data_IF_722112208640
#
_entry.id   IF_722112208640
#
_cell.length_a   1.000
_cell.length_b   1.000
_cell.length_c   1.000
_cell.angle_alpha   90.00
_cell.angle_beta   90.00
_cell.angle_gamma   90.00
#
_symmetry.space_group_name_H-M   'P 1'
#
loop_
_entity.id
_entity.type
_entity.pdbx_description
1 polymer ?
#
# COMPACT_ATOMS: atom_id res chain seq x y z
N UNK A 1 2.10 7.40 -15.31
CA UNK A 1 2.51 6.79 -16.91
C UNK A 1 4.02 6.12 -16.86
N UNK A 2 4.77 6.82 -16.99
CA UNK A 2 6.32 6.38 -17.08
C UNK A 2 6.78 5.03 -16.25
N UNK A 3 5.71 5.02 -15.19
CA UNK A 3 6.06 4.02 -13.70
C UNK A 3 5.47 2.82 -14.83
N UNK A 4 4.44 2.63 -14.89
CA UNK A 4 3.66 0.96 -15.68
C UNK A 4 4.02 0.31 -17.16
N UNK A 5 4.91 1.96 -17.88
CA UNK A 5 4.98 1.27 -18.85
C UNK A 5 6.51 0.68 -18.91
N UNK A 6 7.19 1.49 -18.15
CA UNK A 6 8.31 1.08 -17.65
C UNK A 6 8.64 -0.34 -17.19
N UNK A 7 7.47 -0.19 -15.92
CA UNK A 7 7.53 -2.06 -15.63
C UNK A 7 7.21 -3.17 -16.28
N UNK A 8 6.72 -2.98 -17.56
CA UNK A 8 5.86 -3.52 -18.50
C UNK A 8 7.43 -3.82 -19.66
N UNK A 9 7.89 -2.83 -19.85
CA UNK A 9 9.13 -3.25 -20.78
C UNK A 9 10.43 -4.01 -19.83
N UNK A 10 10.21 -4.02 -18.70
CA UNK A 10 11.48 -4.51 -18.06
C UNK A 10 10.93 -5.72 -17.55
N UNK A 11 9.75 -6.26 -17.69
CA UNK A 11 9.00 -7.12 -17.61
C UNK A 11 9.42 -8.22 -18.60
N UNK A 12 8.86 -7.29 -19.92
CA UNK A 12 9.17 -8.22 -21.07
C UNK A 12 10.47 -8.47 -21.63
N UNK A 13 11.24 -7.75 -21.26
CA UNK A 13 13.08 -7.39 -21.48
C UNK A 13 13.47 -9.30 -20.63
N UNK A 14 12.78 -8.75 -19.05
CA UNK A 14 13.26 -10.05 -18.39
C UNK A 14 12.72 -11.97 -18.68
N UNK A 15 11.49 -11.29 -19.29
CA UNK A 15 10.92 -12.82 -20.05
C UNK A 15 12.19 -13.23 -21.12
N UNK A 16 12.19 -12.25 -22.28
CA UNK A 16 13.06 -12.35 -23.35
C UNK A 16 13.98 -13.42 -23.11
N UNK A 17 15.06 -12.92 -21.64
CA UNK A 17 16.17 -13.16 -21.29
C UNK A 17 16.11 -14.70 -20.74
N UNK A 18 15.09 -15.04 -19.88
CA UNK A 18 14.60 -16.13 -19.19
C UNK A 18 14.10 -17.10 -20.48
N UNK A 19 13.51 -17.18 -21.03
CA UNK A 19 12.95 -17.68 -22.70
C UNK A 19 13.81 -17.88 -23.19
N UNK A 20 15.36 -17.26 -23.66
CA UNK A 20 16.51 -17.61 -24.74
C UNK A 20 17.60 -18.32 -24.02
N UNK A 21 17.20 -17.97 -22.38
CA UNK A 21 18.29 -18.87 -21.79
C UNK A 21 17.78 -20.10 -21.21
N UNK A 22 16.33 -20.40 -21.23
CA UNK A 22 15.69 -21.97 -20.55
C UNK A 22 16.08 -22.68 -22.06
N UNK A 23 15.71 -21.77 -23.49
CA UNK A 23 15.52 -22.49 -24.10
C UNK A 23 17.23 -22.94 -25.33
N UNK A 24 18.36 -21.98 -24.70
CA UNK A 24 20.26 -22.41 -24.78
C UNK A 24 20.08 -23.65 -24.00
N UNK A 25 19.42 -24.19 -22.86
CA UNK A 25 19.51 -25.25 -21.64
C UNK A 25 20.45 -25.04 -20.57
N UNK A 26 20.34 -23.46 -20.12
CA UNK A 26 20.56 -22.45 -18.82
C UNK A 26 19.50 -23.03 -17.58
N UNK A 27 20.12 -23.64 -16.85
CA UNK A 27 19.38 -23.34 -15.60
C UNK A 27 18.78 -22.89 -15.00
N UNK A 28 17.75 -22.69 -14.02
CA UNK A 28 16.77 -21.22 -13.73
C UNK A 28 17.45 -20.78 -12.39
N UNK A 29 18.98 -21.36 -11.98
CA UNK A 29 19.25 -20.81 -10.81
C UNK A 29 20.47 -19.38 -11.65
N UNK A 30 20.88 -19.71 -12.93
CA UNK A 30 21.55 -18.74 -13.73
C UNK A 30 20.76 -17.66 -13.96
N UNK A 31 19.37 -17.75 -13.95
CA UNK A 31 18.25 -16.99 -14.39
C UNK A 31 17.58 -15.97 -13.46
N UNK A 32 18.02 -16.39 -12.09
CA UNK A 32 17.48 -16.21 -10.98
C UNK A 32 17.10 -14.85 -11.10
N UNK A 33 18.54 -13.64 -11.30
CA UNK A 33 18.79 -11.96 -11.61
C UNK A 33 16.94 -11.57 -12.22
N UNK A 34 16.98 -12.61 -13.47
CA UNK A 34 16.21 -11.74 -14.64
C UNK A 34 14.78 -12.67 -13.90
N UNK A 35 14.57 -13.00 -13.26
CA UNK A 35 13.47 -13.64 -12.56
C UNK A 35 12.76 -12.46 -11.26
N UNK A 36 13.87 -12.45 -10.72
CA UNK A 36 13.62 -10.98 -9.74
C UNK A 36 13.20 -9.69 -10.16
N UNK A 37 13.75 -9.47 -11.57
CA UNK A 37 13.25 -8.44 -11.90
C UNK A 37 12.12 -8.69 -12.91
N UNK A 38 11.16 -9.92 -13.31
CA UNK A 38 9.97 -9.69 -13.66
C UNK A 38 8.92 -9.63 -12.56
N UNK A 39 9.63 -10.42 -11.05
CA UNK A 39 8.35 -10.27 -10.02
C UNK A 39 8.65 -8.92 -9.38
N UNK A 40 9.41 -8.32 -9.69
CA UNK A 40 9.54 -6.79 -9.01
C UNK A 40 9.26 -6.00 -9.96
N UNK A 41 8.93 -6.48 -11.21
CA UNK A 41 7.81 -5.70 -11.90
C UNK A 41 6.35 -5.58 -11.95
N UNK A 42 6.10 -7.05 -11.77
CA UNK A 42 4.95 -6.75 -11.36
C UNK A 42 4.36 -7.08 -10.15
N UNK A 43 4.84 -6.66 -9.13
CA UNK A 43 4.85 -6.15 -7.73
C UNK A 43 4.42 -4.57 -7.65
N UNK A 44 5.49 -3.49 -8.92
CA UNK A 44 4.99 -2.12 -8.93
C UNK A 44 3.46 -2.41 -9.73
N UNK A 45 3.32 -3.57 -10.89
CA UNK A 45 1.98 -3.28 -11.29
C UNK A 45 0.57 -3.45 -10.65
N UNK A 46 1.02 -4.64 -9.73
CA UNK A 46 0.06 -4.97 -8.70
C UNK A 46 -0.43 -4.01 -7.66
N UNK A 47 0.90 -3.20 -7.53
CA UNK A 47 0.56 -2.44 -6.40
C UNK A 47 -0.14 -0.86 -6.89
N UNK A 48 0.04 -0.88 -8.47
CA UNK A 48 -0.84 0.18 -9.11
C UNK A 48 -1.87 0.37 -9.52
N UNK A 49 -2.58 -1.31 -9.26
CA UNK A 49 -3.61 -1.85 -9.37
C UNK A 49 -4.38 -1.46 -8.13
N UNK A 50 -3.84 -1.98 -7.12
CA UNK A 50 -4.29 -1.58 -5.70
C UNK A 50 -4.50 0.08 -5.42
N UNK A 51 -3.86 0.71 -5.78
CA UNK A 51 -3.73 1.99 -5.68
C UNK A 51 -5.23 2.98 -6.62
N UNK A 52 -5.25 2.22 -8.05
CA UNK A 52 -6.26 2.59 -8.95
C UNK A 52 -7.76 2.25 -8.03
N UNK A 53 -7.81 1.03 -7.91
CA UNK A 53 -8.99 0.36 -6.89
C UNK A 53 -9.34 1.40 -5.97
N UNK A 54 -8.41 1.86 -4.99
CA UNK A 54 -8.51 2.28 -3.67
C UNK A 54 -7.98 3.83 -3.75
N UNK A 55 -8.29 4.77 -4.55
CA UNK A 55 -7.72 5.74 -5.01
C UNK A 55 -7.30 6.80 -3.32
N UNK A 56 -6.19 6.85 -2.93
CA UNK A 56 -6.24 8.06 -1.66
C UNK A 56 -6.57 9.14 -1.98
N UNK A 57 -6.71 9.83 -0.97
CA UNK A 57 -7.43 11.51 -1.36
C UNK A 57 -6.24 12.48 -2.08
N UNK A 58 -5.39 12.06 -1.70
CA UNK A 58 -4.44 12.92 -2.33
C UNK A 58 -4.32 12.39 -3.48
N UNK A 59 -3.99 11.33 -4.05
CA UNK A 59 -3.84 11.28 -5.63
C UNK A 59 -5.03 11.59 -6.13
N UNK A 60 -6.33 11.95 -5.53
CA UNK A 60 -7.30 12.42 -6.79
C UNK A 60 -7.32 13.74 -7.04
N UNK A 61 -6.65 14.30 -5.96
CA UNK A 61 -6.47 16.03 -6.17
C UNK A 61 -5.35 16.41 -7.11
N UNK A 62 -4.10 15.31 -7.31
CA UNK A 62 -3.24 15.88 -8.37
C UNK A 62 -2.92 15.08 -9.74
N UNK A 63 -3.74 14.43 -9.66
CA UNK A 63 -4.12 13.34 -11.23
C UNK A 63 -4.56 13.96 -12.19
N UNK A 64 -3.58 14.50 -13.20
CA UNK A 64 -3.65 15.28 -14.35
C UNK A 64 -4.05 14.74 -15.18
N UNK A 65 -4.74 13.47 -15.23
CA UNK A 65 -5.12 12.13 -16.24
C UNK A 65 -6.52 11.94 -15.93
N UNK A 66 -7.17 11.04 -16.59
CA UNK A 66 -8.60 10.96 -16.41
C UNK A 66 -8.45 9.45 -15.09
N UNK A 67 -8.89 8.85 -14.13
CA UNK A 67 -9.15 8.19 -13.32
C UNK A 67 -9.43 6.80 -14.09
N UNK A 68 -10.42 7.26 -15.74
CA UNK A 68 -10.56 6.04 -16.53
C UNK A 68 -9.14 5.14 -17.12
N UNK A 69 -8.71 6.39 -17.51
CA UNK A 69 -7.57 6.16 -18.75
C UNK A 69 -6.90 5.59 -17.86
N UNK A 70 -6.18 5.64 -16.43
CA UNK A 70 -4.86 5.57 -15.45
C UNK A 70 -5.50 3.74 -15.15
N UNK A 71 -6.55 3.51 -15.12
CA UNK A 71 -6.90 2.25 -14.65
C UNK A 71 -7.51 1.58 -15.60
N UNK A 72 -7.46 1.94 -16.85
CA UNK A 72 -7.87 1.11 -18.20
C UNK A 72 -5.95 0.64 -18.58
N UNK A 73 -4.80 1.63 -18.64
CA UNK A 73 -3.38 0.99 -18.42
C UNK A 73 -3.09 0.32 -17.77
N UNK A 74 -3.48 0.59 -16.20
CA UNK A 74 -3.18 -0.47 -15.09
C UNK A 74 -4.06 -2.17 -15.63
N UNK A 75 -5.12 -2.03 -15.77
CA UNK A 75 -5.30 -3.33 -16.29
C UNK A 75 -5.43 -4.13 -17.93
N UNK A 76 -4.77 -3.38 -18.81
CA UNK A 76 -3.74 -4.19 -19.50
C UNK A 76 -2.66 -4.28 -19.04
N UNK A 77 -1.87 -3.58 -18.25
CA UNK A 77 -0.31 -3.91 -17.87
C UNK A 77 -0.62 -5.50 -16.91
N UNK A 78 -1.65 -5.30 -15.95
CA UNK A 78 -2.51 -6.73 -15.61
C UNK A 78 -2.44 -7.77 -16.44
N UNK A 79 -3.20 -8.02 -17.48
CA UNK A 79 -3.65 -8.58 -18.27
C UNK A 79 -1.92 -8.94 -18.79
N UNK A 80 -1.39 -8.21 -19.57
CA UNK A 80 0.38 -8.68 -20.18
C UNK A 80 1.00 -9.52 -19.10
N UNK A 81 0.87 -8.60 -18.21
CA UNK A 81 1.78 -9.71 -17.03
C UNK A 81 1.31 -10.89 -16.73
N UNK A 82 -0.12 -11.23 -16.59
CA UNK A 82 -0.11 -12.40 -16.32
C UNK A 82 0.06 -13.58 -17.72
N UNK A 83 -0.22 -13.11 -18.64
CA UNK A 83 0.56 -13.96 -19.84
C UNK A 83 2.05 -14.24 -20.31
N UNK A 84 2.54 -13.35 -19.86
CA UNK A 84 3.81 -13.38 -19.28
C UNK A 84 4.27 -14.47 -18.58
N UNK A 85 3.66 -14.53 -17.44
CA UNK A 85 3.64 -15.75 -16.38
C UNK A 85 3.41 -16.58 -16.85
N UNK A 86 2.42 -17.12 -17.88
CA UNK A 86 1.48 -18.07 -18.45
C UNK A 86 2.80 -18.48 -19.40
N UNK A 87 3.12 -17.72 -20.00
CA UNK A 87 4.48 -18.17 -20.71
C UNK A 87 5.90 -18.66 -20.19
N UNK A 88 6.43 -18.00 -19.15
CA UNK A 88 6.94 -18.86 -18.09
C UNK A 88 7.14 -19.71 -18.02
N UNK A 89 5.83 -20.31 -17.69
CA UNK A 89 5.54 -21.81 -16.64
C UNK A 89 5.14 -22.58 -17.46
N UNK A 90 5.21 -22.35 -18.87
CA UNK A 90 4.66 -23.23 -19.75
C UNK A 90 6.34 -23.35 -20.39
N UNK A 91 7.18 -22.03 -20.47
CA UNK A 91 8.42 -22.69 -21.01
C UNK A 91 9.15 -23.88 -19.51
N UNK A 92 9.14 -23.64 -18.57
CA UNK A 92 9.72 -24.13 -17.31
C UNK A 92 9.57 -25.91 -17.92
N UNK A 93 7.84 -25.73 -17.71
CA UNK A 93 7.68 -27.51 -18.18
C UNK A 93 7.91 -27.81 -19.08
N UNK A 94 8.53 -27.01 -20.44
CA UNK A 94 8.60 -27.73 -21.77
C UNK A 94 10.41 -28.48 -21.46
N UNK A 95 11.26 -27.18 -20.44
CA UNK A 95 12.60 -27.28 -19.77
C UNK A 95 12.73 -28.60 -19.31
N UNK A 96 11.62 -29.45 -18.51
CA UNK A 96 11.54 -29.89 -17.44
C UNK A 96 11.72 -29.57 -16.18
N UNK A 97 12.10 -28.12 -15.93
CA UNK A 97 12.26 -27.75 -14.25
C UNK A 97 11.24 -26.83 -13.69
N UNK A 98 9.91 -27.78 -13.89
CA UNK A 98 8.41 -27.58 -13.91
C UNK A 98 8.37 -27.27 -12.17
N UNK A 99 9.05 -28.67 -11.50
CA UNK A 99 9.01 -28.43 -9.87
C UNK A 99 9.86 -27.29 -9.20
N UNK A 100 10.91 -26.79 -10.07
CA UNK A 100 11.80 -25.32 -9.80
C UNK A 100 11.32 -24.56 -9.67
N UNK A 101 10.11 -23.96 -10.98
CA UNK A 101 9.10 -22.96 -11.04
C UNK A 101 8.03 -23.10 -9.77
N UNK A 102 7.25 -24.26 -9.50
CA UNK A 102 6.83 -24.35 -8.74
C UNK A 102 6.87 -23.86 -6.88
N UNK A 103 8.27 -24.25 -6.57
CA UNK A 103 9.16 -24.29 -5.50
C UNK A 103 9.57 -22.54 -5.19
N UNK A 104 9.71 -22.01 -6.18
CA UNK A 104 9.76 -20.44 -6.34
C UNK A 104 8.65 -19.79 -6.31
N UNK A 105 7.69 -20.15 -6.77
CA UNK A 105 6.16 -19.23 -6.92
C UNK A 105 6.06 -19.72 -5.22
N UNK A 106 5.83 -20.79 -4.67
CA UNK A 106 5.42 -21.06 -3.39
C UNK A 106 6.08 -20.52 -2.26
N UNK A 107 7.52 -19.60 -2.28
CA UNK A 107 8.40 -19.60 -2.22
C UNK A 107 7.89 -17.82 -2.05
N UNK A 108 8.14 -17.75 -2.65
CA UNK A 108 7.24 -16.01 -3.06
C UNK A 108 6.10 -15.69 -2.48
N UNK A 109 5.04 -16.51 -2.68
CA UNK A 109 3.51 -16.69 -1.73
C UNK A 109 3.43 -16.64 -0.63
N UNK A 110 4.74 -17.88 0.42
CA UNK A 110 4.64 -16.93 1.80
C UNK A 110 5.78 -15.80 2.10
N UNK A 111 6.62 -15.66 1.26
CA UNK A 111 7.18 -14.55 1.79
C UNK A 111 6.08 -12.71 1.78
N UNK A 112 5.56 -12.97 0.81
CA UNK A 112 4.33 -11.80 0.24
C UNK A 112 3.24 -11.80 1.60
N UNK A 113 2.62 -13.36 1.62
CA UNK A 113 1.70 -13.32 3.01
C UNK A 113 2.85 -12.92 4.28
N UNK A 114 3.92 -13.18 5.18
CA UNK A 114 4.47 -12.44 5.80
C UNK A 114 5.09 -11.05 5.99
N UNK A 115 4.79 -10.39 4.83
CA UNK A 115 5.00 -8.61 4.52
C UNK A 115 3.56 -8.17 4.93
N UNK A 116 2.45 -8.88 4.09
CA UNK A 116 1.12 -8.61 4.54
C UNK A 116 1.09 -8.60 5.86
N UNK A 117 1.22 -9.14 6.41
CA UNK A 117 1.04 -9.96 8.27
C UNK A 117 1.67 -8.49 8.51
N UNK A 118 3.15 -8.75 8.46
CA UNK A 118 3.71 -7.32 9.23
C UNK A 118 3.26 -6.09 8.69
N UNK A 119 2.57 -5.85 7.50
CA UNK A 119 2.30 -4.66 7.35
C UNK A 119 0.91 -4.45 8.11
N UNK A 120 0.07 -5.09 8.26
CA UNK A 120 -1.26 -5.58 9.01
C UNK A 120 -0.85 -5.17 10.65
N UNK A 121 0.19 -5.46 11.18
CA UNK A 121 0.04 -5.31 12.39
C UNK A 121 0.81 -4.17 12.83
N UNK A 122 1.58 -3.70 11.92
CA UNK A 122 2.29 -2.34 11.94
C UNK A 122 0.95 -1.58 11.87
N UNK A 123 0.12 -1.31 10.99
CA UNK A 123 -1.49 -0.95 10.75
C UNK A 123 -2.28 -1.16 11.96
N UNK A 124 -2.22 -1.67 12.89
CA UNK A 124 -3.28 -2.04 13.75
C UNK A 124 -2.74 -1.26 14.86
N UNK A 125 -1.31 -1.56 15.27
CA UNK A 125 -0.24 -0.69 16.15
C UNK A 125 -0.93 0.88 15.97
N UNK A 126 -0.83 1.40 15.11
CA UNK A 126 -0.55 2.69 14.29
C UNK A 126 -2.21 3.18 14.69
N UNK A 127 -3.36 2.51 14.44
CA UNK A 127 -4.70 2.78 14.74
C UNK A 127 -4.92 2.73 16.39
N UNK A 128 -4.22 1.77 16.91
CA UNK A 128 -4.30 1.81 18.36
C UNK A 128 -3.39 3.26 18.84
N UNK A 129 -2.35 3.44 18.47
CA UNK A 129 -1.84 4.96 19.15
C UNK A 129 -2.87 5.83 18.43
N UNK A 130 -3.24 5.95 17.54
CA UNK A 130 -3.97 7.49 17.22
C UNK A 130 -5.21 7.73 18.03
N UNK A 131 -5.94 6.21 17.97
CA UNK A 131 -7.30 6.14 18.90
C UNK A 131 -6.84 6.46 20.35
N UNK A 132 -5.45 6.17 21.22
CA UNK A 132 -5.04 6.64 22.66
C UNK A 132 -4.76 8.35 22.19
N UNK A 133 -4.50 8.44 21.78
CA UNK A 133 -4.34 10.10 21.31
C UNK A 133 -5.01 11.19 21.20
N UNK A 134 -6.76 10.16 20.17
CA UNK A 134 -7.70 11.14 20.30
C UNK A 134 -8.50 11.18 21.63
N UNK A 135 -8.18 9.85 22.44
CA UNK A 135 -9.28 9.60 23.33
C UNK A 135 -8.68 10.82 24.36
N UNK A 136 -7.41 10.70 25.03
CA UNK A 136 -5.99 11.86 25.35
C UNK A 136 -6.85 13.31 25.27
N UNK A 137 -6.81 13.69 23.92
CA UNK A 137 -7.22 15.28 23.41
C UNK A 137 -9.07 15.27 24.17
N UNK A 138 -9.60 14.52 24.18
CA UNK A 138 -11.09 14.88 24.34
C UNK A 138 -10.91 14.70 26.09
N UNK A 139 -10.31 13.62 27.15
CA UNK A 139 -10.37 14.36 28.15
C UNK A 139 -9.35 15.26 28.49
N UNK A 140 -8.36 16.13 27.87
CA UNK A 140 -8.15 16.96 28.00
C UNK A 140 -8.98 17.95 27.74
N UNK A 141 -9.84 18.23 26.85
CA UNK A 141 -10.73 19.28 26.68
C UNK A 141 -11.32 19.37 27.39
N UNK A 142 -12.54 17.97 27.74
CA UNK A 142 -13.36 17.73 28.98
C UNK A 142 -12.82 18.44 30.24
N UNK A 143 -11.85 18.16 30.99
CA UNK A 143 -11.27 18.72 32.07
C UNK A 143 -11.31 20.26 31.87
N UNK A 144 -10.54 20.85 31.11
CA UNK A 144 -10.47 22.18 30.83
C UNK A 144 -11.50 23.05 31.14
N UNK A 145 -13.18 22.07 30.59
CA UNK A 145 -14.34 22.88 30.64
C UNK A 145 -14.69 22.77 32.11
N UNK A 146 -14.51 21.46 32.60
CA UNK A 146 -14.99 21.70 33.68
C UNK A 146 -13.77 22.53 34.84
N UNK A 147 -13.17 22.80 34.54
CA UNK A 147 -12.10 23.72 35.30
C UNK A 147 -12.48 25.39 35.20
N UNK A 148 -13.15 25.92 33.70
CA UNK A 148 -13.76 26.55 33.80
C UNK A 148 -14.86 27.37 33.75
N UNK A 149 -15.73 25.98 34.40
CA UNK A 149 -16.83 26.29 34.80
C UNK A 149 -16.89 26.58 36.64
N UNK A 150 -16.03 25.40 36.70
CA UNK A 150 -15.88 25.84 38.88
C UNK A 150 -15.25 27.05 39.02
N UNK A 151 -14.41 27.82 38.31
CA UNK A 151 -13.75 28.58 38.18
C UNK A 151 -14.13 30.29 38.03
N UNK A 152 -15.52 30.14 37.36
CA UNK A 152 -16.48 31.04 36.98
C UNK A 152 -17.37 31.48 38.58
N UNK A 153 -16.75 33.02 38.59
CA UNK A 153 -17.88 33.69 39.72
C UNK A 153 -19.34 32.99 39.91
N UNK A 154 -19.78 32.85 40.97
CA UNK A 154 -21.24 32.33 40.81
C UNK A 154 -21.86 34.10 40.85
N UNK A 155 -22.83 33.96 39.85
CA UNK A 155 -23.48 35.56 40.32
C UNK A 155 -24.20 35.89 40.81
N UNK A 156 -24.26 35.36 42.17
CA UNK A 156 -24.63 35.88 43.60
C UNK A 156 -23.09 36.78 43.83
N UNK A 157 -22.19 36.75 43.68
CA UNK A 157 -21.36 37.23 44.64
C UNK A 157 -20.74 38.72 43.76
N UNK A 158 -21.87 39.07 42.65
CA UNK A 158 -21.88 40.76 42.30
C UNK A 158 -22.67 41.47 42.63
N UNK A 159 -23.86 40.98 43.13
CA UNK A 159 -24.70 41.97 43.52
C UNK A 159 -24.79 42.20 45.19
N UNK A 160 -23.47 41.64 45.98
CA UNK A 160 -23.63 42.33 47.77
C UNK A 160 -22.44 43.36 47.35
N UNK A 161 -21.74 43.64 46.15
CA UNK A 161 -21.04 44.79 46.21
C UNK A 161 -21.70 46.36 45.83
N UNK A 162 -22.74 46.29 45.67
CA UNK A 162 -23.80 47.35 45.33
C UNK A 162 -24.56 48.31 46.12
N UNK A 163 -24.09 47.54 47.48
CA UNK A 163 -24.88 48.36 48.56
C UNK A 163 -24.44 50.15 48.59
N UNK A 164 -25.04 50.89 48.28
CA UNK A 164 -24.56 52.35 48.77
C UNK A 164 -24.64 52.82 50.20
N UNK A 165 -23.50 53.04 50.59
CA UNK A 165 -23.66 53.62 52.08
C UNK A 165 -24.29 54.76 52.53
N UNK A 166 -25.44 54.88 52.75
CA UNK A 166 -26.40 56.47 52.78
C UNK A 166 -25.72 56.77 54.25
N UNK A 167 -25.90 57.48 54.42
CA UNK A 167 -25.35 58.49 56.09
C UNK A 167 -26.59 59.40 55.63
#
# INVERSE_FOLDING_TARGET
>A
MVEISLAIAAASKAVNVISKGLRAGREAQDLASQFSTFFDAKDKIDTAKTESENPTIGSKMFAKQSVESYALEVALAEHKTKDMEKQLRELFVYSGQGDIYKSMMRTRQKERQRRLQAARALAERKKFLADVILIGILVSIGLSIACLLYTSPSPRDVEESRMPSSA
#
